data_IF_911667694068
#
_entry.id   IF_911667694068
#
_cell.length_a   1.000
_cell.length_b   1.000
_cell.length_c   1.000
_cell.angle_alpha   90.00
_cell.angle_beta   90.00
_cell.angle_gamma   90.00
#
_symmetry.space_group_name_H-M   'P 1'
#
loop_
_entity.id
_entity.type
_entity.pdbx_description
1 polymer ?
#
# COMPACT_ATOMS: atom_id res chain seq x y z
N UNK A 1 -12.31 -6.54 -22.85
CA UNK A 1 -11.06 -6.41 -22.50
C UNK A 1 -11.70 -6.28 -20.65
N UNK A 2 -11.90 -7.23 -20.06
CA UNK A 2 -12.34 -7.10 -18.59
C UNK A 2 -11.71 -6.09 -17.88
N UNK A 3 -12.42 -5.06 -17.72
CA UNK A 3 -11.87 -3.77 -16.59
C UNK A 3 -11.33 -3.94 -15.11
N UNK A 4 -10.39 -4.33 -14.77
CA UNK A 4 -9.72 -5.28 -13.90
C UNK A 4 -10.01 -4.21 -12.91
N UNK A 5 -11.21 -4.29 -11.69
CA UNK A 5 -11.74 -3.73 -11.15
C UNK A 5 -10.71 -4.00 -9.97
N UNK A 6 -9.84 -2.35 -9.31
CA UNK A 6 -9.42 -3.22 -8.45
C UNK A 6 -9.83 -4.19 -6.93
N UNK A 7 -10.73 -4.14 -7.00
CA UNK A 7 -11.71 -4.96 -5.48
C UNK A 7 -11.35 -6.15 -6.60
N UNK A 8 -11.77 -6.69 -7.43
CA UNK A 8 -11.58 -8.08 -8.62
C UNK A 8 -10.16 -8.50 -8.22
N UNK A 9 -9.30 -7.61 -8.46
CA UNK A 9 -6.94 -7.64 -8.56
C UNK A 9 -7.23 -8.25 -7.46
N UNK A 10 -7.35 -7.43 -6.16
CA UNK A 10 -7.11 -7.44 -4.77
C UNK A 10 -7.82 -8.47 -4.10
N UNK A 11 -8.82 -9.00 -4.17
CA UNK A 11 -9.83 -10.42 -4.18
C UNK A 11 -8.65 -11.60 -5.16
N UNK A 12 -8.46 -11.34 -5.99
CA UNK A 12 -7.66 -12.46 -7.04
C UNK A 12 -6.18 -12.88 -6.02
N UNK A 13 -5.44 -11.06 -5.74
CA UNK A 13 -4.22 -11.76 -5.21
C UNK A 13 -4.21 -12.33 -4.00
N UNK A 14 -5.00 -11.67 -2.82
CA UNK A 14 -5.13 -12.25 -1.49
C UNK A 14 -5.84 -13.56 -1.58
N UNK A 15 -6.39 -14.42 -2.54
CA UNK A 15 -6.76 -15.79 -2.78
C UNK A 15 -5.93 -16.16 -3.52
N UNK A 16 -4.92 -15.77 -3.95
CA UNK A 16 -3.13 -16.33 -4.31
C UNK A 16 -2.58 -16.73 -3.46
N UNK A 17 -2.43 -15.79 -2.67
CA UNK A 17 -1.22 -15.50 -1.14
C UNK A 17 -1.25 -16.54 -0.34
N UNK A 18 -0.40 -17.41 0.27
CA UNK A 18 -0.85 -18.18 1.33
C UNK A 18 -1.18 -17.71 2.47
N UNK A 19 -1.62 -18.36 3.51
CA UNK A 19 -2.73 -17.86 4.52
C UNK A 19 -1.91 -16.89 5.04
N UNK A 20 -0.95 -16.89 5.27
CA UNK A 20 0.07 -16.82 6.78
C UNK A 20 0.45 -15.19 5.58
N UNK A 21 0.60 -15.25 4.55
CA UNK A 21 1.11 -13.92 3.61
C UNK A 21 -0.11 -12.66 3.30
N UNK A 22 -1.10 -13.40 3.14
CA UNK A 22 -2.40 -12.92 2.93
C UNK A 22 -2.78 -11.43 3.63
N UNK A 23 -2.69 -11.72 5.03
CA UNK A 23 -2.86 -10.76 6.08
C UNK A 23 -2.15 -9.34 6.03
N UNK A 24 -0.24 -9.99 5.85
CA UNK A 24 0.43 -8.57 4.94
C UNK A 24 0.17 -8.11 3.87
N UNK A 25 -0.38 -9.05 3.01
CA UNK A 25 -0.27 -8.10 1.42
C UNK A 25 -1.85 -7.05 1.83
N UNK A 26 -2.67 -7.42 2.29
CA UNK A 26 -3.79 -6.82 2.44
C UNK A 26 -3.32 -5.65 3.33
N UNK A 27 -2.57 -5.44 4.60
CA UNK A 27 -2.25 -5.12 5.20
C UNK A 27 -1.25 -3.50 4.25
N UNK A 28 -0.28 -4.10 3.15
CA UNK A 28 0.37 -3.34 2.15
C UNK A 28 -0.26 -2.43 1.29
N UNK A 29 -1.78 -2.93 0.59
CA UNK A 29 -2.76 -2.88 -0.45
C UNK A 29 -3.42 -1.24 0.47
N UNK A 30 -4.00 -1.85 1.63
CA UNK A 30 -4.58 -0.35 2.68
C UNK A 30 -3.14 0.34 2.63
N UNK A 31 -1.89 0.29 3.23
CA UNK A 31 -0.89 1.43 3.26
C UNK A 31 -0.63 2.13 1.71
N UNK A 32 -0.51 1.61 0.78
CA UNK A 32 -0.47 2.18 -0.47
C UNK A 32 -1.55 2.77 -0.95
N UNK A 33 -2.80 2.34 -0.64
CA UNK A 33 -4.09 2.98 -0.90
C UNK A 33 -4.47 4.63 -0.31
N UNK A 34 -4.10 4.65 1.22
CA UNK A 34 -3.93 5.32 2.05
C UNK A 34 -2.65 6.61 1.66
N UNK A 35 -1.42 5.72 1.37
CA UNK A 35 -0.30 6.90 0.93
C UNK A 35 -0.79 7.34 -0.33
N UNK A 36 -1.39 6.88 -1.33
CA UNK A 36 -1.58 7.77 -2.57
C UNK A 36 -3.28 8.80 -2.19
N UNK A 37 -3.92 8.37 -1.72
CA UNK A 37 -4.89 9.35 -1.28
C UNK A 37 -4.53 10.46 -0.39
N UNK A 38 -3.38 10.20 0.67
CA UNK A 38 -2.59 11.52 1.81
C UNK A 38 -1.62 12.63 0.22
N UNK A 39 -1.27 12.03 -0.74
CA UNK A 39 -0.59 12.61 -1.16
C UNK A 39 -1.65 13.25 -2.45
N UNK A 40 -2.17 12.65 -3.26
CA UNK A 40 -3.40 13.35 -3.63
C UNK A 40 -3.66 14.62 -2.83
N UNK A 41 -4.16 14.44 -1.61
CA UNK A 41 -4.74 15.89 -0.63
C UNK A 41 -3.62 16.44 -0.87
N UNK A 42 -2.67 16.31 -0.55
CA UNK A 42 -1.15 17.08 -0.37
C UNK A 42 -1.11 18.41 -1.82
N UNK A 43 -1.12 17.15 -3.21
CA UNK A 43 -0.66 18.04 -4.17
C UNK A 43 -2.33 19.07 -4.16
N UNK A 44 -3.92 18.94 -4.43
CA UNK A 44 -4.92 19.34 -4.01
C UNK A 44 -4.79 20.83 -3.18
N UNK A 45 -4.46 20.29 -1.83
CA UNK A 45 -4.64 21.18 -0.47
C UNK A 45 -3.00 22.38 -0.92
N UNK A 46 -1.55 21.67 -0.70
CA UNK A 46 -0.65 22.17 -0.72
C UNK A 46 -0.05 23.01 -1.88
N UNK A 47 -0.93 22.83 -2.75
CA UNK A 47 0.05 23.40 -4.14
C UNK A 47 1.38 22.15 -4.73
N UNK A 48 1.46 21.25 -3.76
CA UNK A 48 2.94 20.53 -3.92
C UNK A 48 2.58 19.94 -5.64
N UNK A 49 3.55 20.16 -6.24
CA UNK A 49 4.29 19.03 -7.71
C UNK A 49 3.27 17.90 -7.17
N UNK A 50 2.98 17.26 -8.28
CA UNK A 50 2.81 15.58 -7.97
C UNK A 50 4.33 14.71 -8.22
N UNK A 51 4.85 13.85 -7.23
CA UNK A 51 5.98 13.32 -7.18
C UNK A 51 6.24 11.63 -6.90
N UNK A 52 5.99 11.16 -8.10
CA UNK A 52 5.94 9.23 -7.39
C UNK A 52 6.96 8.93 -7.00
N UNK A 53 8.14 9.56 -6.79
CA UNK A 53 9.59 8.87 -6.29
C UNK A 53 9.37 9.20 -4.74
N UNK A 54 8.59 10.70 -4.31
CA UNK A 54 8.64 10.32 -3.12
C UNK A 54 7.72 9.93 -2.40
N UNK A 55 6.22 9.94 -3.08
CA UNK A 55 4.97 8.61 -3.00
C UNK A 55 5.82 7.59 -2.70
N UNK A 56 6.93 6.75 -3.26
CA UNK A 56 7.39 5.75 -3.07
C UNK A 56 8.35 5.40 -1.64
N UNK A 57 9.00 6.59 -1.86
CA UNK A 57 9.56 6.75 -0.58
C UNK A 57 9.05 6.69 0.89
N UNK A 58 7.59 7.59 0.98
CA UNK A 58 6.79 7.35 2.02
C UNK A 58 6.11 6.28 2.55
N UNK A 59 5.77 5.72 1.09
CA UNK A 59 5.31 4.09 1.68
C UNK A 59 6.23 3.49 1.92
N UNK A 60 7.50 2.96 1.81
CA UNK A 60 8.47 2.00 2.25
C UNK A 60 8.73 3.11 3.20
N UNK A 61 9.01 3.96 3.97
CA UNK A 61 9.04 4.63 5.06
C UNK A 61 7.81 4.07 6.64
N UNK A 62 7.20 4.36 5.56
CA UNK A 62 5.18 4.02 6.86
C UNK A 62 6.02 2.48 6.76
N UNK A 63 5.97 1.76 5.49
CA UNK A 63 5.79 0.25 6.12
C UNK A 63 6.86 -0.48 6.93
N UNK A 64 8.29 0.20 6.46
CA UNK A 64 9.39 0.27 7.90
C UNK A 64 8.84 0.35 9.09
N UNK A 65 7.91 1.24 9.61
CA UNK A 65 7.47 1.78 10.77
C UNK A 65 6.97 0.39 10.73
N UNK A 66 5.80 0.68 10.49
CA UNK A 66 4.91 -0.58 10.77
C UNK A 66 5.61 -2.07 11.45
N UNK A 67 6.25 -2.16 10.13
CA UNK A 67 7.36 -3.46 10.44
C UNK A 67 8.10 -3.48 11.86
N UNK A 68 8.55 -2.45 12.20
CA UNK A 68 9.21 -2.33 13.70
C UNK A 68 7.98 -2.18 14.95
N UNK A 69 6.96 -1.51 14.55
CA UNK A 69 5.82 -1.15 15.61
C UNK A 69 5.13 -2.29 16.05
N UNK A 70 5.39 -3.39 15.37
CA UNK A 70 4.63 -5.03 15.85
C UNK A 70 3.91 -6.00 14.20
N UNK A 71 4.14 -5.43 13.52
CA UNK A 71 3.99 -5.89 12.14
C UNK A 71 4.46 -6.93 11.58
N UNK A 72 5.24 -8.20 12.73
CA UNK A 72 5.72 -8.75 12.56
C UNK A 72 5.77 -9.69 10.88
N UNK A 73 4.27 -9.93 10.16
CA UNK A 73 4.35 -10.56 9.05
C UNK A 73 4.08 -9.42 7.81
N UNK A 74 4.39 -8.17 8.19
CA UNK A 74 5.23 -7.02 7.13
C UNK A 74 5.80 -7.08 6.56
N UNK A 75 7.24 -7.47 7.65
CA UNK A 75 8.24 -7.36 7.40
C UNK A 75 8.88 -8.68 6.14
N UNK A 76 8.10 -9.38 6.30
CA UNK A 76 8.02 -10.84 5.36
C UNK A 76 7.75 -10.64 4.08
N UNK A 77 7.09 -9.13 3.48
CA UNK A 77 6.99 -8.74 2.46
C UNK A 77 8.07 -7.69 2.13
N UNK A 78 8.80 -7.22 2.70
CA UNK A 78 10.01 -5.99 2.90
C UNK A 78 10.96 -6.43 2.91
#
# INVERSE_FOLDING_TARGET
MDEVRFQNWWRCASKRAEKEIQKALNSMVILVASAIWKHRNRVVFDARRPMVQLLILEIKDEARAWATTGARKLRQLL
#
